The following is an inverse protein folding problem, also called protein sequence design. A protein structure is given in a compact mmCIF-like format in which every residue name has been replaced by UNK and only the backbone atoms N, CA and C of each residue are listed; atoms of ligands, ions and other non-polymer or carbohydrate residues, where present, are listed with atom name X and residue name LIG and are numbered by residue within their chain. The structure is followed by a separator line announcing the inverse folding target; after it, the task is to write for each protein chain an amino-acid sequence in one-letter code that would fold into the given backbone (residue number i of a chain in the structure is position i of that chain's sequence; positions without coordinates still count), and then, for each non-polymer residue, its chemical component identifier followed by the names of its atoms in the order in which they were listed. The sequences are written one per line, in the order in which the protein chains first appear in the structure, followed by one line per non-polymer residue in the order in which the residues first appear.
data_IF_514161511017
#
_entry.id   IF_514161511017
#
_cell.length_a   1.000
_cell.length_b   1.000
_cell.length_c   1.000
_cell.angle_alpha   90.00
_cell.angle_beta   90.00
_cell.angle_gamma   90.00
#
_symmetry.space_group_name_H-M   'P 1'
#
loop_
_entity.id
_entity.type
_entity.pdbx_description
1 polymer ?
#
# COMPACT_ATOMS: atom_id res chain seq x y z
N UNK A 1 -13.25 -33.50 7.37
CA UNK A 1 -12.12 -32.63 7.17
C UNK A 1 -12.69 -31.38 6.17
N UNK A 2 -12.43 -29.94 6.72
CA UNK A 2 -13.69 -28.71 5.99
C UNK A 2 -12.03 -28.32 5.24
N UNK A 3 -11.99 -28.22 3.77
CA UNK A 3 -11.01 -27.62 2.92
C UNK A 3 -10.35 -26.31 3.41
N UNK A 4 -9.18 -26.17 3.10
CA UNK A 4 -8.86 -24.82 3.20
C UNK A 4 -9.04 -24.00 2.34
N UNK A 5 -9.83 -24.14 1.09
CA UNK A 5 -9.91 -23.61 -0.09
C UNK A 5 -11.01 -22.60 0.38
N UNK A 6 -11.46 -22.47 1.31
CA UNK A 6 -12.55 -21.20 2.10
C UNK A 6 -12.39 -20.21 2.48
N UNK A 7 -11.11 -20.04 2.67
CA UNK A 7 -10.89 -19.00 3.80
C UNK A 7 -10.38 -17.55 2.79
N UNK A 8 -9.72 -17.57 1.34
CA UNK A 8 -9.11 -16.83 1.33
C UNK A 8 -10.35 -15.81 0.04
N UNK A 9 -11.42 -16.24 -0.08
CA UNK A 9 -12.72 -15.36 -0.94
C UNK A 9 -13.68 -15.01 -0.16
N UNK A 10 -13.07 -14.35 0.69
CA UNK A 10 -14.10 -13.16 2.06
C UNK A 10 -13.50 -11.68 2.21
N UNK A 11 -12.24 -11.68 1.14
CA UNK A 11 -11.59 -10.35 1.18
C UNK A 11 -11.62 -9.83 0.04
N UNK A 12 -12.51 -8.74 0.11
CA UNK A 12 -12.64 -7.84 -0.90
C UNK A 12 -14.13 -8.19 -2.38
N UNK A 13 -15.46 -7.36 -2.27
CA UNK A 13 -15.14 -6.56 -2.77
C UNK A 13 -15.71 -5.19 -2.17
N UNK A 14 -15.35 -4.47 -1.33
CA UNK A 14 -16.06 -3.07 -0.80
C UNK A 14 -15.01 -1.59 -1.46
N UNK A 15 -14.52 -1.93 -2.81
CA UNK A 15 -14.50 -0.05 -3.05
C UNK A 15 -15.75 0.46 -2.95
N UNK A 16 -16.45 0.13 -2.07
CA UNK A 16 -17.77 1.52 -2.47
C UNK A 16 -16.82 2.89 -2.46
N UNK A 17 -16.34 3.28 -3.40
CA UNK A 17 -16.84 5.09 -3.48
C UNK A 17 -15.77 5.50 -1.99
N UNK A 18 -14.99 5.51 -1.81
CA UNK A 18 -14.13 6.34 -1.13
C UNK A 18 -13.83 7.05 -1.79
N UNK A 19 -14.53 8.52 -0.92
CA UNK A 19 -14.24 9.97 -1.70
C UNK A 19 -13.22 10.14 -2.17
N UNK A 20 -12.45 11.30 -3.08
CA UNK A 20 -11.25 10.89 -3.96
C UNK A 20 -9.91 11.72 -2.41
N UNK A 21 -10.57 11.71 -1.47
CA UNK A 21 -9.86 12.40 0.08
C UNK A 21 -9.81 11.90 0.78
N UNK A 22 -10.77 10.57 0.70
CA UNK A 22 -10.19 9.58 1.37
C UNK A 22 -9.52 8.16 0.72
N UNK A 23 -9.52 7.82 -0.32
CA UNK A 23 -8.51 7.52 -1.03
C UNK A 23 -7.34 7.89 -0.42
N UNK A 24 -6.97 9.61 -0.75
CA UNK A 24 -5.69 9.77 -0.71
C UNK A 24 -5.19 9.81 0.71
N UNK A 25 -6.11 9.81 1.71
CA UNK A 25 -5.90 9.76 3.30
C UNK A 25 -5.35 8.37 3.42
N UNK A 26 -5.72 7.36 2.84
CA UNK A 26 -5.76 5.34 3.11
C UNK A 26 -3.69 4.98 2.24
N UNK A 27 -3.82 6.24 1.14
CA UNK A 27 -2.88 6.02 0.39
C UNK A 27 -1.60 6.82 0.79
N UNK A 28 -1.57 7.97 1.61
CA UNK A 28 -0.61 8.53 2.51
C UNK A 28 -0.34 7.99 3.40
N UNK A 29 -1.60 6.99 3.98
CA UNK A 29 -1.30 6.51 5.81
C UNK A 29 -0.11 5.22 5.16
N UNK A 30 -0.89 4.67 3.74
CA UNK A 30 0.30 3.70 3.85
C UNK A 30 1.39 3.98 3.17
N UNK A 31 2.23 4.63 2.46
CA UNK A 31 3.22 4.98 2.04
C UNK A 31 3.79 5.35 3.86
N UNK A 32 3.46 5.73 4.78
CA UNK A 32 3.94 6.01 5.96
C UNK A 32 4.21 4.51 6.72
N UNK A 33 3.81 4.03 6.42
CA UNK A 33 3.67 2.34 6.81
C UNK A 33 4.77 1.87 5.96
N UNK A 34 4.96 1.68 5.05
CA UNK A 34 5.83 1.31 3.99
C UNK A 34 6.81 2.21 4.14
N UNK A 35 7.43 2.84 4.53
CA UNK A 35 8.54 4.14 4.88
C UNK A 35 8.85 3.44 6.48
N UNK A 36 8.48 3.20 7.27
CA UNK A 36 8.75 2.61 8.36
C UNK A 36 9.37 1.44 8.71
N UNK A 37 8.51 0.56 7.82
CA UNK A 37 8.74 -0.60 7.98
C UNK A 37 10.48 -1.12 7.15
N UNK A 38 10.25 -0.48 5.98
CA UNK A 38 11.90 -0.15 5.08
C UNK A 38 13.13 0.72 6.23
N UNK A 39 12.63 1.65 6.91
CA UNK A 39 13.37 2.27 7.64
C UNK A 39 13.81 1.28 8.92
N UNK A 40 12.93 0.52 9.74
CA UNK A 40 12.87 -0.03 11.26
C UNK A 40 12.63 -1.98 10.98
N UNK A 41 11.92 -1.85 10.17
CA UNK A 41 11.17 -3.07 10.79
C UNK A 41 12.13 -4.76 9.73
N UNK A 42 12.27 -3.80 8.58
CA UNK A 42 13.18 -4.48 7.60
C UNK A 42 15.25 -4.59 8.36
N UNK A 43 15.62 -3.61 9.05
CA UNK A 43 16.72 -3.70 9.62
C UNK A 43 16.96 -4.56 10.48
N UNK A 44 15.82 -4.37 11.39
CA UNK A 44 15.72 -5.38 12.42
C UNK A 44 15.85 -6.69 11.92
N UNK A 45 14.61 -6.79 11.46
CA UNK A 45 14.45 -8.49 10.67
C UNK A 45 16.09 -8.74 10.07
N UNK A 46 16.57 -7.79 9.19
CA UNK A 46 17.71 -8.70 8.89
C UNK A 46 19.04 -9.03 9.74
N UNK A 47 19.43 -7.29 10.34
CA UNK A 47 20.09 -7.93 12.03
C UNK A 47 19.89 -8.96 13.03
N UNK A 48 18.92 -9.77 12.76
CA UNK A 48 17.92 -10.60 14.07
C UNK A 48 17.78 -12.20 12.95
N UNK A 49 18.34 -12.10 11.47
CA UNK A 49 18.37 -13.32 11.20
C UNK A 49 19.06 -14.09 10.77
N UNK A 50 19.03 -15.75 10.85
CA UNK A 50 20.33 -16.55 11.13
C UNK A 50 21.31 -16.99 9.80
N UNK A 51 22.10 -15.86 9.58
CA UNK A 51 23.07 -16.67 8.64
C UNK A 51 23.34 -18.19 8.12
N UNK A 52 23.30 -18.52 9.60
CA UNK A 52 23.25 -20.66 8.95
C UNK A 52 21.93 -20.83 8.36
N UNK A 53 20.93 -20.18 8.33
CA UNK A 53 19.71 -20.63 7.74
C UNK A 53 19.37 -21.26 6.13
N UNK A 54 19.48 -22.71 5.39
CA UNK A 54 19.17 -22.82 4.46
C UNK A 54 18.94 -21.87 3.25
N UNK A 55 17.66 -21.35 4.14
CA UNK A 55 16.91 -20.45 3.15
C UNK A 55 17.14 -18.96 4.13
N UNK A 56 17.96 -17.69 3.15
CA UNK A 56 18.12 -16.72 3.47
C UNK A 56 16.91 -15.61 2.94
N UNK A 57 16.64 -14.58 3.31
CA UNK A 57 15.88 -13.67 2.41
C UNK A 57 16.44 -12.57 1.92
N UNK A 58 16.00 -12.28 0.53
CA UNK A 58 16.48 -11.37 0.22
C UNK A 58 16.37 -9.83 0.25
N UNK A 59 16.82 -9.37 1.66
CA UNK A 59 16.36 -7.75 2.46
C UNK A 59 16.57 -7.29 1.59
N UNK A 60 17.57 -6.69 0.52
CA UNK A 60 18.22 -5.67 -0.66
C UNK A 60 16.95 -5.52 -1.75
N UNK A 61 16.42 -7.26 -1.97
CA UNK A 61 15.40 -7.28 -2.98
C UNK A 61 14.18 -6.41 -2.56
N UNK A 62 13.93 -6.66 -1.22
CA UNK A 62 12.37 -6.32 -0.73
C UNK A 62 12.29 -5.02 -0.14
N UNK A 63 13.33 -4.18 0.33
CA UNK A 63 13.70 -2.99 0.26
C UNK A 63 13.44 -2.36 -0.97
N UNK A 64 14.10 -2.69 -1.99
CA UNK A 64 13.99 -2.08 -3.46
C UNK A 64 12.40 -2.12 -3.53
N UNK A 65 11.24 -3.46 -3.39
CA UNK A 65 10.14 -3.39 -4.06
C UNK A 65 9.43 -2.35 -3.16
N UNK A 66 10.07 -2.43 -1.99
CA UNK A 66 9.05 -0.88 -0.66
C UNK A 66 9.33 -0.28 -1.27
N UNK A 67 10.73 0.65 -1.26
CA UNK A 67 10.83 1.79 -2.13
C UNK A 67 10.11 2.13 -3.68
N UNK A 68 10.20 1.04 -4.82
CA UNK A 68 9.68 1.48 -5.44
C UNK A 68 7.79 1.52 -5.61
N UNK A 69 7.21 0.58 -4.22
CA UNK A 69 5.90 0.49 -4.31
C UNK A 69 5.60 2.25 -3.78
N UNK A 70 6.69 2.73 -2.43
CA UNK A 70 6.16 3.84 -1.92
C UNK A 70 6.07 5.02 -3.25
N UNK A 71 7.39 5.20 -3.55
CA UNK A 71 7.81 5.71 -5.08
C UNK A 71 6.30 6.10 -6.25
N UNK A 72 5.97 5.05 -6.60
CA UNK A 72 4.92 4.90 -7.68
C UNK A 72 3.47 5.48 -6.50
N UNK A 73 3.09 5.63 -5.58
CA UNK A 73 1.94 5.63 -4.68
C UNK A 73 2.47 7.00 -4.23
N UNK A 74 3.47 7.96 -3.85
CA UNK A 74 3.86 9.29 -3.69
C UNK A 74 3.93 9.71 -5.32
N UNK A 75 3.97 9.45 -6.70
CA UNK A 75 3.79 10.14 -7.57
C UNK A 75 2.77 10.28 -8.01
N UNK A 76 1.27 8.71 -7.85
CA UNK A 76 -0.01 8.90 -7.65
C UNK A 76 -0.55 10.42 -7.14
N UNK A 77 0.00 10.67 -5.97
CA UNK A 77 -0.86 11.38 -5.12
C UNK A 77 -0.34 12.82 -5.15
N UNK A 78 0.50 12.80 -5.95
CA UNK A 78 1.30 14.25 -6.42
C UNK A 78 0.54 14.59 -7.92
N UNK A 79 0.54 13.69 -8.77
CA UNK A 79 -0.22 14.17 -9.76
C UNK A 79 -1.40 14.83 -9.63
N UNK A 80 -1.65 15.70 -9.99
CA UNK A 80 -2.94 16.52 -10.37
C UNK A 80 -3.67 15.66 -10.83
N UNK A 81 -5.18 15.58 -10.55
CA UNK A 81 -5.73 14.76 -10.48
C UNK A 81 -6.79 15.84 -11.53
N UNK A 82 -6.89 15.73 -12.73
CA UNK A 82 -7.22 16.29 -13.63
C UNK A 82 -9.29 16.12 -13.26
N UNK A 83 -9.79 17.65 -12.54
CA UNK A 83 -10.95 18.36 -12.47
C UNK A 83 -11.87 17.05 -12.17
N UNK A 84 -12.51 17.07 -10.91
CA UNK A 84 -13.85 16.61 -10.44
C UNK A 84 -14.88 17.75 -10.00
N UNK A 85 -13.78 18.86 -10.33
CA UNK A 85 -14.65 20.50 -10.14
C UNK A 85 -15.61 20.43 -10.95
N UNK A 86 -16.06 19.50 -12.24
CA UNK A 86 -17.04 19.77 -13.43
C UNK A 86 -18.22 18.93 -13.24
N UNK A 87 -19.09 19.24 -11.87
CA UNK A 87 -20.42 18.57 -11.52
C UNK A 87 -20.87 19.18 -9.73
N UNK A 88 -20.56 19.91 -9.28
CA UNK A 88 -20.87 20.60 -8.05
C UNK A 88 -21.91 22.21 -8.62
N UNK A 89 -21.99 21.95 -9.83
CA UNK A 89 -22.51 23.82 -10.01
C UNK A 89 -23.37 23.45 -11.38
N UNK A 90 -24.76 22.84 -11.47
CA UNK A 90 -25.34 23.52 -11.94
C UNK A 90 -27.04 22.61 -11.61
N UNK A 91 -27.52 23.29 -10.33
CA UNK A 91 -29.05 22.79 -9.66
C UNK A 91 -29.60 23.85 -10.20
N UNK A 92 -30.26 24.98 -11.03
CA UNK A 92 -31.02 25.44 -11.64
C UNK A 92 -32.36 26.30 -10.28
N UNK A 93 -31.85 27.49 -10.39
CA UNK A 93 -33.37 28.26 -10.38
C UNK A 93 -34.50 27.47 -9.15
#
# INVERSE_FOLDING_TARGET
MLSLATAVALVLPAVVSAGVWEERALLERYVSQLDRMNETLLVQAEASADTSARLQMDYEALRGDVELISAKIKHYLETPQRDFSRGAGDGSK
#
